data_IF_081340029995
#
_entry.id   IF_081340029995
#
_cell.length_a   1.000
_cell.length_b   1.000
_cell.length_c   1.000
_cell.angle_alpha   90.00
_cell.angle_beta   90.00
_cell.angle_gamma   90.00
#
_symmetry.space_group_name_H-M   'P 1'
#
loop_
_entity.id
_entity.type
_entity.pdbx_description
1 polymer ?
#
# COMPACT_ATOMS: atom_id res chain seq x y z
N UNK A 1 -3.34 2.66 -23.02
CA UNK A 1 -2.93 1.77 -22.31
C UNK A 1 -4.23 0.94 -21.76
N UNK A 2 -4.15 -0.50 -21.88
CA UNK A 2 -5.13 -0.92 -21.56
C UNK A 2 -5.28 -1.27 -19.69
N UNK A 3 -6.76 -1.33 -19.04
CA UNK A 3 -7.14 -1.36 -17.73
C UNK A 3 -6.40 -2.95 -17.06
N UNK A 4 -6.37 -3.51 -17.84
CA UNK A 4 -5.52 -5.20 -17.70
C UNK A 4 -4.09 -4.86 -17.45
N UNK A 5 -3.25 -3.84 -18.03
CA UNK A 5 -1.62 -3.35 -18.33
C UNK A 5 -1.42 -3.05 -17.23
N UNK A 6 -2.69 -1.76 -16.71
CA UNK A 6 -2.25 -1.23 -15.59
C UNK A 6 -2.11 -2.53 -13.84
N UNK A 7 -3.39 -3.16 -14.02
CA UNK A 7 -3.39 -4.06 -13.19
C UNK A 7 -2.03 -4.80 -12.50
N UNK A 8 -1.60 -4.88 -13.95
CA UNK A 8 -0.94 -6.25 -13.84
C UNK A 8 0.17 -5.59 -13.17
N UNK A 9 0.87 -4.26 -13.97
CA UNK A 9 2.08 -3.83 -13.41
C UNK A 9 2.14 -3.40 -12.12
N UNK A 10 1.10 -2.78 -11.17
CA UNK A 10 0.98 -2.69 -10.00
C UNK A 10 1.53 -4.06 -9.00
N UNK A 11 0.57 -5.08 -9.82
CA UNK A 11 1.04 -6.82 -8.60
C UNK A 11 2.22 -6.97 -9.22
N UNK A 12 3.22 -6.49 -10.12
CA UNK A 12 4.18 -7.24 -10.48
C UNK A 12 5.35 -6.36 -9.73
N UNK A 13 4.56 -4.63 -9.56
CA UNK A 13 5.57 -4.18 -8.48
C UNK A 13 5.96 -4.56 -7.70
N UNK A 14 4.08 -4.89 -6.24
CA UNK A 14 4.20 -5.59 -5.37
C UNK A 14 4.97 -6.66 -4.70
N UNK A 15 4.84 -7.94 -5.85
CA UNK A 15 5.31 -8.64 -5.68
C UNK A 15 6.76 -8.73 -5.98
N UNK A 16 7.52 -7.70 -6.68
CA UNK A 16 8.82 -7.60 -7.25
C UNK A 16 9.63 -7.11 -5.67
N UNK A 17 8.82 -6.06 -4.46
CA UNK A 17 9.36 -6.00 -3.44
C UNK A 17 8.83 -6.55 -2.28
N UNK A 18 7.98 -7.79 -2.55
CA UNK A 18 7.58 -8.51 -1.23
C UNK A 18 8.95 -9.50 -1.54
N UNK A 19 8.89 -10.40 -2.89
CA UNK A 19 10.27 -11.10 -3.08
C UNK A 19 11.51 -10.52 -2.64
N UNK A 20 12.02 -9.30 -2.77
CA UNK A 20 13.30 -9.19 -2.59
C UNK A 20 13.10 -8.81 -0.76
N UNK A 21 12.10 -8.38 0.25
CA UNK A 21 12.17 -7.96 1.42
C UNK A 21 11.62 -9.58 2.41
N UNK A 22 10.58 -9.82 1.76
CA UNK A 22 9.55 -10.23 2.57
C UNK A 22 9.45 -11.95 2.12
N UNK A 23 10.08 -12.30 1.11
CA UNK A 23 10.82 -14.04 0.64
C UNK A 23 9.94 -14.91 1.59
N UNK A 24 9.57 -14.96 3.49
CA UNK A 24 9.15 -16.13 3.84
C UNK A 24 8.14 -15.34 4.54
N UNK A 25 7.26 -14.51 4.07
CA UNK A 25 6.14 -13.69 4.28
C UNK A 25 4.60 -14.65 4.14
N UNK A 26 3.54 -15.18 4.28
CA UNK A 26 2.43 -15.13 3.95
C UNK A 26 2.21 -14.39 2.29
N UNK A 27 1.45 -15.49 1.45
CA UNK A 27 0.81 -15.01 0.31
C UNK A 27 0.16 -13.83 0.10
N UNK A 28 0.39 -12.99 -0.74
CA UNK A 28 -0.48 -12.03 -1.01
C UNK A 28 -1.67 -12.24 -2.20
N UNK A 29 -2.83 -12.20 -1.87
CA UNK A 29 -4.12 -13.05 -2.56
C UNK A 29 -4.81 -12.14 -3.52
N UNK A 30 -4.15 -10.78 -3.37
CA UNK A 30 -4.25 -10.09 -4.26
C UNK A 30 -3.93 -8.55 -4.26
N UNK A 31 -3.99 -7.80 -6.07
CA UNK A 31 -3.33 -6.41 -5.73
C UNK A 31 -3.90 -5.75 -6.60
N UNK A 32 -4.58 -4.78 -5.65
CA UNK A 32 -5.58 -4.03 -7.21
C UNK A 32 -5.61 -2.39 -6.10
N UNK A 33 -5.73 -1.94 -7.19
CA UNK A 33 -6.38 -0.04 -7.19
C UNK A 33 -7.52 -0.40 -6.82
N UNK A 34 -8.22 0.24 -5.89
CA UNK A 34 -9.45 0.86 -5.25
C UNK A 34 -10.04 2.61 -5.50
N UNK A 35 -10.83 2.41 -5.94
CA UNK A 35 -11.43 4.10 -6.18
C UNK A 35 -12.15 4.70 -4.59
N UNK A 36 -12.70 3.83 -4.32
CA UNK A 36 -13.25 4.07 -2.52
C UNK A 36 -12.95 4.13 -1.32
N UNK A 37 -11.45 3.54 -1.50
CA UNK A 37 -10.61 4.11 -0.46
C UNK A 37 -10.08 5.97 -0.30
N UNK A 38 -10.61 6.28 0.99
CA UNK A 38 -11.11 7.80 0.88
C UNK A 38 -9.95 7.77 1.80
N UNK A 39 -8.34 8.31 1.54
CA UNK A 39 -7.15 8.28 2.36
C UNK A 39 -6.84 9.25 3.54
N UNK A 40 -8.78 10.18 4.01
CA UNK A 40 -8.29 11.25 4.88
C UNK A 40 -8.63 10.49 7.07
N UNK A 41 -7.39 11.38 7.54
CA UNK A 41 -6.88 11.23 8.50
C UNK A 41 -6.23 10.19 9.34
N UNK A 42 -6.66 8.89 9.44
CA UNK A 42 -6.49 8.14 10.09
C UNK A 42 -5.53 6.73 8.88
N UNK A 43 -4.94 6.59 7.67
CA UNK A 43 -4.86 5.47 6.96
C UNK A 43 -4.02 5.75 5.43
N UNK A 44 -2.86 6.32 5.58
CA UNK A 44 -2.22 6.05 4.59
C UNK A 44 -2.06 4.52 4.20
N UNK A 45 -2.26 3.22 4.64
CA UNK A 45 -2.40 2.53 4.26
C UNK A 45 -3.63 2.02 4.81
N UNK A 46 -4.77 1.97 3.93
CA UNK A 46 -6.31 1.35 4.12
C UNK A 46 -5.98 0.00 4.10
N UNK A 47 -5.61 -0.66 5.14
CA UNK A 47 -5.54 -2.23 5.57
C UNK A 47 -7.42 -2.40 5.67
N UNK A 48 -7.78 -3.30 4.32
CA UNK A 48 -8.72 -4.36 4.99
C UNK A 48 -7.64 -5.47 4.51
N UNK A 49 -7.78 -5.85 6.04
CA UNK A 49 -7.35 -7.29 6.37
C UNK A 49 -8.83 -8.12 6.27
N UNK A 50 -9.23 -8.35 4.92
CA UNK A 50 -10.15 -8.89 4.94
C UNK A 50 -9.97 -10.61 5.29
N UNK A 51 -9.96 -10.93 7.05
CA UNK A 51 -10.22 -12.61 7.20
C UNK A 51 -11.65 -13.12 6.51
N UNK A 52 -11.51 -13.73 5.90
CA UNK A 52 -13.02 -14.10 5.50
C UNK A 52 -12.68 -15.57 6.07
N UNK A 53 -13.61 -16.29 7.28
CA UNK A 53 -13.75 -17.36 7.71
C UNK A 53 -13.74 -18.71 6.64
N UNK A 54 -13.59 -19.95 6.28
CA UNK A 54 -14.09 -20.80 5.78
C UNK A 54 -14.12 -22.38 6.16
N UNK A 55 -14.91 -23.17 6.97
CA UNK A 55 -14.88 -23.48 7.83
C UNK A 55 -14.56 -23.46 9.38
N UNK A 56 -13.84 -24.14 10.21
CA UNK A 56 -13.39 -23.89 11.42
C UNK A 56 -11.86 -23.24 11.67
N UNK A 57 -11.30 -22.56 9.96
CA UNK A 57 -10.20 -22.01 10.41
C UNK A 57 -9.90 -20.91 9.41
N UNK A 58 -9.69 -20.18 9.93
CA UNK A 58 -9.32 -18.60 9.60
C UNK A 58 -8.17 -18.62 8.62
N UNK A 59 -8.20 -18.61 7.24
CA UNK A 59 -7.56 -18.77 6.15
C UNK A 59 -7.43 -17.22 6.06
N UNK A 60 -6.41 -16.37 6.76
CA UNK A 60 -5.87 -14.98 6.51
C UNK A 60 -5.66 -14.99 4.80
N UNK A 61 -6.22 -13.82 4.41
CA UNK A 61 -5.88 -13.63 2.72
C UNK A 61 -5.65 -12.40 2.54
N UNK A 62 -4.59 -12.41 2.63
CA UNK A 62 -3.49 -10.55 2.66
C UNK A 62 -3.80 -9.81 0.85
N UNK A 63 -4.34 -9.16 1.49
CA UNK A 63 -5.49 -8.25 -0.16
C UNK A 63 -4.60 -6.57 0.28
N UNK A 64 -4.03 -6.41 -0.83
CA UNK A 64 -3.23 -5.44 -0.70
C UNK A 64 -4.17 -4.16 -1.78
N UNK A 65 -4.56 -2.98 -1.48
CA UNK A 65 -5.52 -2.01 -1.97
C UNK A 65 -4.91 -0.63 -1.88
N UNK A 66 -4.64 -0.17 -3.41
CA UNK A 66 -3.95 1.02 -3.11
C UNK A 66 -4.53 2.24 -3.73
N UNK A 67 -5.08 3.12 -3.32
CA UNK A 67 -6.01 4.37 -3.86
C UNK A 67 -5.83 4.50 -4.84
N UNK A 68 -6.66 5.05 -5.57
CA UNK A 68 -6.79 5.53 -7.70
C UNK A 68 -5.99 6.43 -7.11
N UNK A 69 -6.13 7.53 -6.55
CA UNK A 69 -5.15 8.51 -6.39
C UNK A 69 -3.30 7.89 -6.96
N UNK A 70 -2.81 7.61 -6.40
CA UNK A 70 -1.49 7.05 -6.66
C UNK A 70 -1.10 6.02 -8.09
N UNK A 71 -2.56 5.84 -9.06
CA UNK A 71 -2.10 5.75 -10.58
C UNK A 71 -1.39 7.27 -11.07
N UNK A 72 -1.48 8.26 -10.72
CA UNK A 72 -1.10 9.59 -11.12
C UNK A 72 0.14 10.03 -10.64
N UNK A 73 0.33 9.31 -8.94
CA UNK A 73 1.51 10.13 -8.23
C UNK A 73 2.78 9.38 -8.76
N UNK A 74 3.99 10.45 -8.08
CA UNK A 74 5.15 10.02 -8.29
C UNK A 74 5.59 8.38 -7.86
N UNK A 75 6.23 7.78 -8.16
CA UNK A 75 6.93 6.21 -8.09
C UNK A 75 6.89 6.24 -6.37
N UNK A 76 8.01 7.01 -6.18
CA UNK A 76 8.64 6.99 -4.86
C UNK A 76 7.12 6.85 -3.88
N UNK A 77 6.04 7.91 -4.13
CA UNK A 77 5.05 7.31 -3.06
C UNK A 77 4.15 6.83 -3.24
N UNK A 78 4.38 6.07 -4.90
CA UNK A 78 3.36 4.85 -4.61
C UNK A 78 3.99 3.68 -4.07
N UNK A 79 5.89 3.47 -4.12
CA UNK A 79 6.77 2.81 -3.40
C UNK A 79 5.99 2.78 -1.75
N UNK A 80 6.32 4.21 -1.29
CA UNK A 80 6.05 4.32 0.41
C UNK A 80 5.12 3.16 0.35
N UNK A 81 3.95 3.24 -0.14
CA UNK A 81 2.97 3.09 0.56
C UNK A 81 2.59 1.53 0.25
N UNK A 82 3.50 1.20 -0.53
CA UNK A 82 3.97 -0.58 -0.89
C UNK A 82 4.62 -1.04 0.30
N UNK A 83 5.58 -0.40 0.66
CA UNK A 83 5.71 -0.92 1.60
C UNK A 83 5.74 -0.67 2.68
N UNK A 84 4.55 0.00 2.85
CA UNK A 84 3.76 0.18 4.49
C UNK A 84 2.35 -0.91 4.13
N UNK A 85 2.03 -1.60 3.44
CA UNK A 85 1.14 -2.37 2.78
C UNK A 85 1.90 -3.68 3.35
N UNK A 86 3.07 -3.82 2.80
CA UNK A 86 4.20 -4.99 2.79
C UNK A 86 4.39 -4.83 4.25
N UNK A 87 4.88 -4.33 5.03
CA UNK A 87 5.34 -4.06 6.47
C UNK A 87 4.13 -5.14 7.13
N UNK A 88 2.82 -4.48 6.73
CA UNK A 88 1.44 -5.11 7.98
C UNK A 88 1.48 -6.47 7.42
N UNK A 89 2.05 -7.34 6.18
CA UNK A 89 2.40 -8.57 6.49
C UNK A 89 2.45 -9.29 7.50
N UNK A 90 3.97 -8.42 8.27
CA UNK A 90 4.70 -8.93 9.61
C UNK A 90 3.76 -8.31 10.70
N UNK A 91 3.89 -7.18 10.76
CA UNK A 91 3.33 -6.27 11.60
C UNK A 91 2.49 -5.40 11.65
N UNK A 92 1.54 -5.47 12.55
CA UNK A 92 0.09 -5.28 12.64
C UNK A 92 -0.47 -3.80 13.24
N UNK A 93 0.36 -3.62 14.37
CA UNK A 93 0.71 -2.48 14.50
C UNK A 93 1.55 -1.19 14.32
N UNK A 94 1.74 -0.12 14.07
CA UNK A 94 2.66 0.94 13.88
C UNK A 94 3.41 1.14 14.78
N UNK A 95 3.94 0.30 15.78
CA UNK A 95 5.13 0.34 16.11
C UNK A 95 6.11 0.14 15.56
N UNK A 96 7.64 0.44 16.98
CA UNK A 96 8.70 0.75 16.38
C UNK A 96 9.53 -0.67 15.22
N UNK A 97 8.79 -2.03 15.76
CA UNK A 97 9.39 -3.11 14.89
C UNK A 97 8.57 -3.05 13.11
N UNK A 98 7.52 -2.45 13.04
CA UNK A 98 7.09 -1.87 11.65
C UNK A 98 8.13 -0.99 11.38
N UNK A 99 7.65 0.07 11.82
CA UNK A 99 8.67 1.39 11.50
C UNK A 99 10.24 0.67 10.82
N UNK A 100 10.81 0.35 11.38
CA UNK A 100 11.97 -0.18 11.15
C UNK A 100 12.24 -1.08 9.63
N UNK A 101 10.79 -2.14 9.68
CA UNK A 101 10.92 -3.04 8.58
C UNK A 101 10.59 -2.22 7.66
N UNK A 102 9.74 -0.88 7.50
CA UNK A 102 9.20 -0.24 6.80
C UNK A 102 10.76 0.59 6.23
N UNK A 103 11.44 0.95 6.92
CA UNK A 103 12.86 1.57 6.64
C UNK A 103 13.88 0.65 5.51
N UNK A 104 13.98 -0.56 6.25
CA UNK A 104 14.40 -1.28 5.77
C UNK A 104 14.38 -1.75 4.06
N UNK A 105 12.91 -1.66 3.76
CA UNK A 105 12.47 -1.72 2.66
C UNK A 105 12.18 -0.60 1.59
N UNK A 106 12.40 0.23 2.19
CA UNK A 106 12.57 2.47 1.98
C UNK A 106 13.73 3.01 2.47
N UNK A 107 14.62 3.36 2.22
CA UNK A 107 15.23 4.10 3.49
C UNK A 107 14.76 5.57 3.82
N UNK A 108 14.22 6.58 2.37
CA UNK A 108 13.39 7.42 2.62
C UNK A 108 12.36 7.23 3.46
N UNK A 109 11.77 6.34 3.67
CA UNK A 109 9.78 6.02 4.12
C UNK A 109 9.45 6.85 4.72
N UNK A 110 10.13 7.39 6.07
CA UNK A 110 9.72 9.05 6.95
C UNK A 110 9.28 9.90 6.06
N UNK A 111 10.21 10.55 5.31
CA UNK A 111 10.07 11.51 4.43
C UNK A 111 8.94 11.30 3.39
N UNK A 112 9.13 10.14 2.43
CA UNK A 112 7.76 10.00 1.64
C UNK A 112 6.62 9.63 2.49
N UNK A 113 6.69 9.24 3.53
CA UNK A 113 5.60 8.93 4.23
C UNK A 113 4.89 10.16 4.46
N UNK A 114 5.83 11.26 4.84
CA UNK A 114 5.35 13.11 5.28
C UNK A 114 4.95 13.36 3.82
N UNK A 115 5.61 13.09 2.98
CA UNK A 115 5.06 13.76 1.38
C UNK A 115 3.95 13.66 0.82
N UNK A 116 3.76 12.14 1.25
CA UNK A 116 2.66 11.72 0.95
C UNK A 116 0.88 12.13 1.27
N UNK A 117 0.99 12.43 3.28
CA UNK A 117 0.43 13.18 4.02
C UNK A 117 -0.17 14.30 3.23
N UNK A 118 1.53 15.02 3.09
CA UNK A 118 0.74 16.36 2.76
C UNK A 118 0.16 16.49 1.18
N UNK A 119 0.46 15.56 0.51
CA UNK A 119 0.04 15.53 -0.78
C UNK A 119 -1.88 14.79 -0.61
N UNK A 120 -1.72 14.43 0.44
CA UNK A 120 -3.26 13.78 0.61
C UNK A 120 -4.10 15.21 1.10
N UNK A 121 -3.41 15.95 1.88
CA UNK A 121 -4.08 16.85 2.91
C UNK A 121 -4.17 18.46 1.33
N UNK A 122 -3.11 18.40 0.40
CA UNK A 122 -3.50 19.20 -0.43
C UNK A 122 -4.69 18.66 -1.29
N UNK A 123 -5.00 17.70 -1.36
CA UNK A 123 -5.66 16.85 -2.23
C UNK A 123 -7.25 17.01 -1.76
N UNK A 124 -7.43 16.77 -0.31
CA UNK A 124 -8.50 17.07 0.63
C UNK A 124 -9.18 18.50 -0.05
N UNK A 125 -8.46 19.48 0.39
CA UNK A 125 -8.41 21.02 0.81
C UNK A 125 -8.42 21.51 -0.56
N UNK A 126 -7.30 21.14 -1.45
CA UNK A 126 -7.27 22.34 -2.49
C UNK A 126 -7.59 21.60 -4.35
N UNK A 127 -7.98 19.90 -3.92
CA UNK A 127 -8.22 18.63 -5.23
C UNK A 127 -6.69 18.71 -5.51
N UNK A 128 -6.83 17.59 -7.03
CA UNK A 128 -5.99 17.35 -7.55
C UNK A 128 -5.04 18.37 -8.16
N UNK A 129 -3.67 18.01 -7.74
CA UNK A 129 -2.65 18.97 -8.81
C UNK A 129 -1.87 18.21 -10.04
N UNK A 130 -2.82 16.85 -10.47
CA UNK A 130 -2.45 16.66 -11.31
C UNK A 130 -3.76 16.50 -12.41
N UNK A 131 -3.25 16.21 -13.38
CA UNK A 131 -4.08 16.96 -14.87
C UNK A 131 -4.65 16.09 -15.31
N UNK A 132 -5.94 16.15 -15.50
CA UNK A 132 -7.03 15.03 -16.12
C UNK A 132 -6.93 14.39 -17.27
#
# INVERSE_FOLDING_TARGET
MSRYSIRKALYDFVMEIKNQYLRKSAPISKVAYDSKIHVVNHALGLHTFVSRVHGNKLKAKNEIRVSSIFKNAPLPLLRMIVVHELAHVREKEHNKAFYQLCCHMEPNYHQLEFDTRLLLTQMDNAGSIYAE
#
